data_IF_885578396868
#
_entry.id   IF_885578396868
#
_cell.length_a   1.000
_cell.length_b   1.000
_cell.length_c   1.000
_cell.angle_alpha   90.00
_cell.angle_beta   90.00
_cell.angle_gamma   90.00
#
_symmetry.space_group_name_H-M   'P 1'
#
loop_
_entity.id
_entity.type
_entity.pdbx_description
1 polymer ?
#
# COMPACT_ATOMS: atom_id res chain seq x y z
N UNK A 1 -26.08 -31.70 13.12
CA UNK A 1 -25.09 -31.08 13.50
C UNK A 1 -24.63 -30.47 12.10
N UNK A 2 -25.65 -29.17 11.52
CA UNK A 2 -25.09 -28.58 10.54
C UNK A 2 -24.53 -27.33 10.71
N UNK A 3 -23.56 -27.14 10.89
CA UNK A 3 -22.82 -25.63 11.67
C UNK A 3 -22.36 -24.73 10.04
N UNK A 4 -23.16 -23.54 9.35
CA UNK A 4 -22.89 -23.16 8.10
C UNK A 4 -21.40 -22.43 8.82
N UNK A 5 -19.72 -23.19 7.75
CA UNK A 5 -18.68 -22.48 7.94
C UNK A 5 -18.68 -21.12 7.77
N UNK A 6 -18.22 -20.04 8.60
CA UNK A 6 -17.83 -18.57 8.36
C UNK A 6 -16.33 -18.55 8.35
N UNK A 7 -15.92 -17.91 7.33
CA UNK A 7 -14.89 -17.14 6.86
C UNK A 7 -15.15 -15.55 6.90
N UNK A 8 -14.23 -14.84 7.41
CA UNK A 8 -13.74 -13.18 6.91
C UNK A 8 -12.90 -13.22 6.79
N UNK A 9 -12.41 -12.34 5.78
CA UNK A 9 -11.15 -11.53 5.47
C UNK A 9 -11.24 -10.09 5.38
N UNK A 10 -10.74 -9.79 6.02
CA UNK A 10 -10.62 -8.29 6.36
C UNK A 10 -8.63 -8.07 6.35
N UNK A 11 -8.46 -6.60 5.82
CA UNK A 11 -7.48 -5.79 5.74
C UNK A 11 -6.14 -6.90 5.31
N UNK A 12 -6.72 -7.94 4.06
CA UNK A 12 -5.98 -8.84 3.38
C UNK A 12 -5.65 -8.53 1.81
N UNK A 13 -4.47 -9.26 1.02
CA UNK A 13 -3.95 -9.36 -0.11
C UNK A 13 -4.55 -10.82 -0.06
N UNK A 14 -4.86 -10.97 -1.43
CA UNK A 14 -4.95 -12.76 -2.39
C UNK A 14 -5.14 -12.22 -3.78
N UNK A 15 -3.53 -12.66 -4.20
CA UNK A 15 -2.90 -11.97 -5.19
C UNK A 15 -2.38 -12.84 -6.01
N UNK A 16 -2.07 -13.29 -7.22
CA UNK A 16 -1.68 -14.28 -8.40
C UNK A 16 -1.48 -16.00 -7.30
N UNK A 17 -2.68 -16.10 -7.04
CA UNK A 17 -2.78 -17.51 -6.50
C UNK A 17 -3.89 -17.85 -7.12
N UNK A 18 -4.49 -18.26 -8.48
CA UNK A 18 -5.01 -18.54 -9.48
C UNK A 18 -6.31 -18.17 -9.15
N UNK A 19 -7.60 -18.69 -10.15
CA UNK A 19 -8.58 -18.53 -10.71
C UNK A 19 -9.84 -18.43 -8.97
N UNK A 20 -9.86 -17.10 -8.20
CA UNK A 20 -10.76 -16.72 -7.39
C UNK A 20 -11.02 -17.85 -6.46
N UNK A 21 -10.07 -17.79 -5.12
CA UNK A 21 -10.57 -18.95 -4.57
C UNK A 21 -11.25 -19.51 -3.67
N UNK A 22 -12.70 -18.65 -3.62
CA UNK A 22 -13.62 -18.36 -2.66
C UNK A 22 -15.23 -18.87 -3.15
N UNK A 23 -14.12 -20.79 -3.49
CA UNK A 23 -15.73 -21.14 -3.98
C UNK A 23 -16.11 -22.57 -3.16
N UNK A 24 -16.49 -21.91 -1.84
CA UNK A 24 -17.49 -23.34 -1.44
C UNK A 24 -18.52 -23.37 -0.51
N UNK A 25 -19.64 -24.05 -0.14
CA UNK A 25 -20.76 -24.10 0.01
C UNK A 25 -21.15 -23.00 1.49
N UNK A 26 -19.76 -22.43 2.15
CA UNK A 26 -19.93 -21.89 3.08
C UNK A 26 -20.15 -20.26 2.96
N UNK A 27 -20.52 -19.33 4.22
CA UNK A 27 -20.53 -17.69 4.37
C UNK A 27 -19.59 -17.65 4.11
N UNK A 28 -18.62 -16.83 2.78
CA UNK A 28 -17.08 -15.84 3.54
C UNK A 28 -17.50 -14.34 3.15
N UNK A 29 -17.33 -13.70 4.02
CA UNK A 29 -17.65 -12.28 4.24
C UNK A 29 -16.18 -11.28 3.46
N UNK A 30 -15.87 -10.67 2.71
CA UNK A 30 -14.79 -10.16 2.61
C UNK A 30 -14.61 -8.77 2.73
N UNK A 31 -14.16 -7.66 3.41
CA UNK A 31 -14.02 -6.37 3.30
C UNK A 31 -12.70 -5.66 3.29
N UNK A 32 -12.91 -4.59 2.99
CA UNK A 32 -11.03 -4.37 3.06
C UNK A 32 -9.96 -4.95 2.54
N UNK A 33 -10.04 -5.34 1.80
CA UNK A 33 -9.61 -6.69 1.14
C UNK A 33 -9.03 -6.10 -0.51
N UNK A 34 -7.62 -6.74 -0.82
CA UNK A 34 -7.21 -6.85 -2.49
C UNK A 34 -7.50 -8.02 -2.98
N UNK A 35 -8.38 -8.55 -3.33
CA UNK A 35 -8.61 -9.76 -4.22
C UNK A 35 -8.72 -10.32 -5.75
N UNK A 36 -7.60 -10.83 -6.11
CA UNK A 36 -7.75 -10.72 -7.58
C UNK A 36 -9.22 -11.90 -8.13
N UNK A 37 -9.56 -10.71 -9.31
CA UNK A 37 -10.61 -11.38 -9.87
C UNK A 37 -12.04 -10.80 -9.02
N UNK A 38 -11.84 -10.15 -7.78
CA UNK A 38 -12.55 -9.13 -7.76
C UNK A 38 -13.71 -9.86 -6.48
N UNK A 39 -14.09 -9.49 -5.31
CA UNK A 39 -14.50 -9.38 -3.94
C UNK A 39 -15.64 -8.13 -3.98
N UNK A 40 -17.20 -9.22 -3.69
CA UNK A 40 -18.35 -8.58 -3.40
C UNK A 40 -18.00 -7.84 -1.91
N UNK A 41 -17.94 -6.35 -1.84
CA UNK A 41 -17.76 -5.93 -0.33
C UNK A 41 -17.73 -4.57 0.39
N UNK A 42 -17.74 -3.67 1.04
CA UNK A 42 -16.90 -2.87 1.18
C UNK A 42 -15.81 -2.48 1.27
N UNK A 43 -15.24 -1.74 0.71
CA UNK A 43 -13.89 -1.31 0.68
C UNK A 43 -12.66 -2.22 -0.04
N UNK A 44 -13.53 -3.41 -0.59
CA UNK A 44 -12.27 -4.55 -1.63
C UNK A 44 -12.08 -3.72 -2.74
N UNK A 45 -10.52 -4.23 -3.13
CA UNK A 45 -10.05 -3.92 -4.32
C UNK A 45 -9.51 -4.98 -5.23
N UNK A 46 -9.26 -4.97 -6.37
CA UNK A 46 -9.13 -5.53 -7.61
C UNK A 46 -8.00 -5.00 -8.27
N UNK A 47 -7.05 -5.08 -8.12
CA UNK A 47 -5.66 -3.97 -8.38
C UNK A 47 -4.60 -4.90 -8.47
N UNK A 48 -3.16 -4.42 -9.03
CA UNK A 48 -1.94 -5.43 -8.97
C UNK A 48 -1.64 -4.71 -7.28
N UNK A 49 -1.36 -5.35 -6.72
CA UNK A 49 -0.58 -4.83 -5.12
C UNK A 49 0.42 -3.95 -5.36
N UNK A 50 1.74 -4.42 -6.62
CA UNK A 50 2.83 -3.69 -6.98
C UNK A 50 3.70 -4.35 -5.31
N UNK A 51 3.69 -5.62 -5.27
CA UNK A 51 4.68 -6.08 -4.17
C UNK A 51 6.06 -5.94 -5.21
N UNK A 52 7.22 -6.06 -4.26
CA UNK A 52 8.63 -5.72 -4.57
C UNK A 52 8.98 -6.38 -5.11
N UNK A 53 8.61 -7.52 -4.91
CA UNK A 53 9.40 -8.59 -6.06
C UNK A 53 8.86 -9.53 -5.39
N UNK A 54 8.92 -11.68 -6.28
CA UNK A 54 8.95 -12.83 -5.80
C UNK A 54 9.10 -12.97 -4.93
N UNK A 55 8.44 -13.40 -3.59
CA UNK A 55 8.60 -13.11 -2.02
C UNK A 55 8.85 -12.35 -1.50
N UNK A 56 8.66 -11.36 -2.11
CA UNK A 56 9.30 -10.04 -1.29
C UNK A 56 7.42 -9.53 -1.34
N UNK A 57 6.55 -9.36 -0.34
CA UNK A 57 5.56 -8.86 -0.16
C UNK A 57 5.46 -7.91 0.50
N UNK A 58 6.46 -6.63 0.30
CA UNK A 58 6.47 -5.04 0.28
C UNK A 58 5.85 -4.67 -0.68
N UNK A 59 4.74 -3.87 0.19
CA UNK A 59 3.76 -2.96 -1.12
C UNK A 59 4.93 -1.55 -1.20
N UNK A 60 4.99 -2.07 -2.98
CA UNK A 60 5.71 -0.51 -3.73
C UNK A 60 5.36 0.53 -3.41
N UNK A 61 6.35 1.95 -3.74
CA UNK A 61 6.04 3.36 -3.49
C UNK A 61 4.63 3.59 -4.51
N UNK A 62 3.75 3.38 -3.87
CA UNK A 62 2.07 3.81 -4.22
C UNK A 62 1.39 3.03 -5.39
N UNK A 63 1.58 1.83 -4.54
CA UNK A 63 0.37 0.60 -3.98
C UNK A 63 -0.84 1.24 -3.69
N UNK A 64 -1.89 0.87 -4.32
CA UNK A 64 -3.29 1.03 -3.97
C UNK A 64 -3.27 0.38 -2.63
N UNK A 65 -2.61 -0.46 -2.22
CA UNK A 65 -2.75 -1.35 -1.22
C UNK A 65 -2.41 -0.73 0.04
N UNK A 66 -1.49 0.72 0.21
CA UNK A 66 -0.92 1.26 1.07
C UNK A 66 -2.07 2.42 1.80
N UNK A 67 -2.27 2.67 2.76
CA UNK A 67 -3.74 3.29 3.52
C UNK A 67 -5.08 2.93 3.09
N UNK A 68 -5.14 1.63 2.70
CA UNK A 68 -6.36 1.58 2.21
C UNK A 68 -7.25 0.28 3.18
N UNK A 69 -6.68 0.29 4.04
CA UNK A 69 -7.41 -0.89 5.12
C UNK A 69 -8.48 -0.12 5.97
N UNK A 70 -8.83 -1.13 7.07
CA UNK A 70 -9.56 -0.54 7.96
C UNK A 70 -9.17 -0.78 9.52
N UNK A 71 -8.53 0.57 9.73
CA UNK A 71 -7.97 0.21 11.74
C UNK A 71 -8.76 -0.64 12.80
N UNK A 72 -10.09 -0.26 12.86
CA UNK A 72 -11.61 -0.90 13.39
C UNK A 72 -11.27 -2.23 13.14
N UNK A 73 -11.01 -2.68 12.09
CA UNK A 73 -10.61 -4.37 12.19
C UNK A 73 -9.34 -4.77 12.34
N UNK A 74 -8.41 -4.39 12.68
CA UNK A 74 -7.16 -4.69 13.26
C UNK A 74 -7.56 -4.99 14.65
N UNK A 75 -7.04 -6.53 15.51
CA UNK A 75 -7.21 -6.33 16.54
C UNK A 75 -6.37 -5.93 17.53
N UNK A 76 -6.66 -5.84 18.43
CA UNK A 76 -5.85 -4.90 19.72
C UNK A 76 -4.52 -5.38 20.06
N UNK A 77 -4.25 -7.24 19.74
CA UNK A 77 -3.23 -7.28 20.22
C UNK A 77 -2.54 -7.76 19.48
N UNK A 78 -2.72 -7.10 18.20
CA UNK A 78 -1.60 -7.31 16.88
C UNK A 78 -1.12 -5.95 16.78
N UNK A 79 0.05 -5.40 17.29
CA UNK A 79 0.19 -4.27 17.16
C UNK A 79 1.73 -3.79 16.33
N UNK A 80 1.95 -5.05 15.79
CA UNK A 80 2.83 -4.73 14.82
C UNK A 80 3.12 -5.44 13.44
N UNK A 81 3.23 -5.24 12.46
CA UNK A 81 3.73 -5.65 11.24
C UNK A 81 4.47 -7.33 11.43
N UNK A 82 4.89 -7.89 10.12
CA UNK A 82 5.82 -8.94 10.15
C UNK A 82 7.57 -8.62 10.17
N UNK A 83 7.80 -7.18 9.79
CA UNK A 83 8.53 -7.07 10.14
C UNK A 83 8.97 -6.06 11.63
N UNK A 84 8.44 -6.16 12.35
CA UNK A 84 7.84 -5.44 13.61
C UNK A 84 8.06 -4.28 13.19
N UNK A 85 7.66 -3.26 12.62
CA UNK A 85 6.82 -2.04 12.73
C UNK A 85 5.53 -1.94 13.01
N UNK A 86 5.43 -0.95 13.44
CA UNK A 86 3.52 -0.61 14.02
C UNK A 86 2.88 -0.82 13.00
N UNK A 87 1.47 -1.67 13.36
CA UNK A 87 1.07 -2.30 12.26
C UNK A 87 -0.28 -1.51 11.40
N UNK A 88 -0.06 -0.15 12.14
CA UNK A 88 -0.97 0.54 11.30
C UNK A 88 -0.04 2.19 11.52
N UNK A 89 0.65 2.27 9.89
CA UNK A 89 1.41 3.53 9.54
C UNK A 89 0.48 4.64 8.46
N UNK A 90 1.05 5.98 8.58
CA UNK A 90 0.25 6.72 7.67
C UNK A 90 -1.11 6.70 8.17
N UNK A 91 -1.85 7.21 7.07
CA UNK A 91 -3.47 7.37 7.19
C UNK A 91 -4.45 6.01 8.00
N UNK A 92 -3.96 4.97 7.34
CA UNK A 92 -4.86 4.19 8.03
C UNK A 92 -4.11 2.66 7.61
N UNK A 93 -4.52 1.49 8.30
CA UNK A 93 -3.50 0.04 7.84
C UNK A 93 -3.45 -0.17 6.47
N UNK A 94 -2.18 -0.81 6.27
CA UNK A 94 -2.33 -1.09 5.41
C UNK A 94 -2.54 -2.47 4.35
N UNK A 95 -3.31 -3.05 3.22
CA UNK A 95 -3.61 -4.54 3.27
C UNK A 95 -2.58 -5.27 3.12
N UNK A 96 -2.56 -6.30 3.42
CA UNK A 96 -1.49 -6.99 4.04
C UNK A 96 -1.15 -7.89 5.40
N UNK A 97 0.26 -8.07 5.03
CA UNK A 97 0.82 -8.68 6.30
C UNK A 97 2.01 -7.76 6.64
N UNK A 98 2.55 -6.36 5.65
CA UNK A 98 3.59 -5.69 5.58
C UNK A 98 3.25 -4.15 5.98
N UNK A 99 3.15 -3.84 6.65
CA UNK A 99 3.44 -2.07 6.54
C UNK A 99 4.58 -1.59 5.47
N UNK A 100 4.00 -0.25 4.60
CA UNK A 100 5.27 0.02 4.17
C UNK A 100 5.39 1.32 5.03
N UNK A 101 6.54 1.62 5.58
CA UNK A 101 6.96 2.23 6.54
C UNK A 101 7.13 3.76 5.57
N UNK A 102 6.31 4.41 6.30
CA UNK A 102 6.12 5.99 5.57
C UNK A 102 7.94 6.42 5.81
N UNK A 103 8.39 6.85 4.78
CA UNK A 103 9.70 7.38 4.11
C UNK A 103 9.71 8.71 5.38
N UNK A 104 10.75 8.79 6.25
CA UNK A 104 10.89 10.49 7.00
C UNK A 104 10.64 11.38 6.04
N UNK A 105 10.90 11.05 5.03
CA UNK A 105 10.81 12.15 4.02
C UNK A 105 10.51 11.96 2.49
N UNK A 106 8.93 11.78 2.05
CA UNK A 106 8.89 11.11 1.09
C UNK A 106 9.68 12.00 -0.21
N UNK A 107 10.05 13.13 -0.07
CA UNK A 107 10.67 13.93 -0.99
C UNK A 107 12.11 13.58 -1.31
N UNK A 108 12.58 13.06 -0.02
CA UNK A 108 13.80 12.09 0.04
C UNK A 108 13.83 11.08 -1.40
N UNK A 109 14.21 11.23 -2.67
CA UNK A 109 13.65 10.04 -3.53
C UNK A 109 14.97 9.61 -3.89
N UNK A 110 16.56 9.89 -3.26
CA UNK A 110 17.85 9.11 -3.88
C UNK A 110 18.23 8.19 -2.32
N UNK A 111 17.35 8.80 -1.01
CA UNK A 111 17.63 8.21 0.37
C UNK A 111 18.83 8.71 1.03
N UNK A 112 19.40 9.95 0.65
CA UNK A 112 21.04 10.57 1.20
C UNK A 112 20.50 11.35 2.90
N UNK A 113 19.19 11.05 2.96
CA UNK A 113 18.99 11.74 4.17
C UNK A 113 18.20 13.33 4.38
N UNK A 114 18.00 13.68 2.96
CA UNK A 114 17.72 15.49 2.49
C UNK A 114 16.93 15.37 1.34
N UNK A 115 15.79 16.45 1.35
CA UNK A 115 15.21 16.47 0.24
C UNK A 115 16.27 18.17 -0.57
N UNK A 116 16.77 17.51 -1.74
CA UNK A 116 17.84 18.72 -2.03
C UNK A 116 17.69 18.14 -4.09
N UNK A 117 18.90 18.61 -4.54
CA UNK A 117 19.02 19.08 -5.83
C UNK A 117 19.06 17.34 -6.35
N UNK A 118 19.71 16.99 -5.55
CA UNK A 118 19.57 15.31 -6.06
C UNK A 118 17.90 14.35 -6.51
N UNK A 119 17.44 14.91 -5.39
CA UNK A 119 15.76 14.51 -5.42
C UNK A 119 15.13 15.17 -6.94
N UNK A 120 15.69 16.61 -6.85
CA UNK A 120 14.80 16.91 -7.84
C UNK A 120 15.73 16.60 -9.07
N UNK A 121 16.42 15.84 -9.50
CA UNK A 121 16.67 15.36 -10.55
C UNK A 121 16.62 14.05 -10.78
N UNK A 122 16.02 13.25 -9.38
CA UNK A 122 15.56 12.06 -9.82
C UNK A 122 13.64 12.21 -10.42
N UNK A 123 13.17 13.38 -9.68
CA UNK A 123 12.15 13.44 -9.69
C UNK A 123 11.95 13.90 -11.02
N UNK A 124 12.90 14.84 -11.89
CA UNK A 124 13.11 15.48 -13.08
C UNK A 124 13.10 14.15 -14.04
N UNK A 125 13.74 12.92 -13.90
CA UNK A 125 14.55 11.74 -14.33
C UNK A 125 12.78 11.02 -14.51
N UNK A 126 11.78 10.84 -13.92
CA UNK A 126 10.73 10.45 -13.56
C UNK A 126 9.39 11.05 -14.12
N UNK A 127 9.86 12.26 -14.87
CA UNK A 127 8.72 13.01 -15.44
C UNK A 127 7.66 12.92 -16.60
N UNK A 128 6.47 13.01 -16.31
CA UNK A 128 5.32 11.93 -16.92
C UNK A 128 4.61 10.81 -16.52
N UNK A 129 4.22 9.85 -17.29
CA UNK A 129 3.53 8.38 -16.90
C UNK A 129 4.00 8.06 -15.38
N UNK A 130 3.71 7.82 -14.08
CA UNK A 130 4.41 6.54 -13.44
C UNK A 130 3.44 6.57 -12.12
N UNK A 131 3.03 5.20 -12.74
CA UNK A 131 1.70 4.52 -11.66
C UNK A 131 2.73 3.66 -10.91
N UNK A 132 2.59 4.40 -9.52
CA UNK A 132 3.70 2.81 -8.57
C UNK A 132 4.75 3.73 -8.03
N UNK A 133 5.36 4.67 -8.46
CA UNK A 133 6.74 5.13 -8.27
C UNK A 133 6.96 5.96 -6.95
N UNK A 134 8.47 6.55 -6.49
CA UNK A 134 8.47 7.30 -5.45
C UNK A 134 8.57 8.49 -6.00
N UNK A 135 8.68 8.91 -7.12
CA UNK A 135 8.63 10.50 -7.13
C UNK A 135 6.94 11.39 -7.40
N UNK A 136 5.94 9.77 -7.95
CA UNK A 136 4.69 10.36 -7.72
C UNK A 136 4.14 11.01 -6.14
N UNK A 137 4.28 11.90 -6.08
CA UNK A 137 4.48 12.23 -4.40
C UNK A 137 2.89 12.90 -3.95
N UNK A 138 2.25 13.26 -4.94
CA UNK A 138 0.54 13.57 -4.68
C UNK A 138 -0.02 11.85 -5.21
N UNK A 139 0.43 11.16 -5.55
CA UNK A 139 -0.10 9.57 -6.22
C UNK A 139 -1.22 10.33 -7.55
N UNK A 140 -1.10 10.86 -8.32
CA UNK A 140 -1.97 11.40 -9.25
C UNK A 140 -1.88 10.25 -10.17
N UNK A 141 -0.79 9.33 -10.37
CA UNK A 141 0.12 8.56 -11.64
C UNK A 141 0.59 9.34 -12.63
N UNK A 142 0.59 10.42 -12.52
CA UNK A 142 2.05 11.23 -13.16
C UNK A 142 2.53 12.29 -12.69
N UNK A 143 4.45 12.02 -12.60
CA UNK A 143 5.60 13.17 -12.15
C UNK A 143 5.25 14.29 -12.93
N UNK A 144 4.75 15.35 -12.35
CA UNK A 144 4.38 17.09 -12.73
C UNK A 144 4.63 17.91 -11.63
N UNK A 145 3.63 18.83 -12.23
CA UNK A 145 4.45 20.32 -11.75
C UNK A 145 3.83 20.15 -9.68
N UNK A 146 2.83 18.99 -9.69
CA UNK A 146 2.32 19.16 -8.43
C UNK A 146 3.08 18.51 -7.39
N UNK A 147 4.23 17.57 -7.88
CA UNK A 147 4.67 16.49 -7.17
C UNK A 147 6.36 17.64 -7.54
N UNK A 148 6.62 18.36 -8.51
CA UNK A 148 7.69 19.46 -8.38
C UNK A 148 7.14 20.44 -7.05
N UNK A 149 5.99 20.97 -6.37
CA UNK A 149 5.91 21.51 -5.55
C UNK A 149 6.15 21.25 -4.26
N UNK A 150 5.50 19.83 -3.94
CA UNK A 150 5.91 19.07 -2.90
C UNK A 150 6.82 18.89 -2.73
N UNK A 151 8.15 18.76 -3.60
CA UNK A 151 9.49 18.70 -3.03
C UNK A 151 9.91 19.58 -3.29
N UNK A 152 9.75 20.69 -3.45
CA UNK A 152 10.35 22.38 -3.37
C UNK A 152 9.59 22.67 -2.06
N UNK A 153 8.33 22.43 -1.65
CA UNK A 153 7.86 22.73 -0.29
C UNK A 153 8.37 21.87 1.07
N UNK A 154 9.41 20.82 0.73
CA UNK A 154 10.12 19.83 1.68
C UNK A 154 11.30 20.29 1.84
N UNK A 155 12.22 21.53 0.74
CA UNK A 155 13.52 21.41 1.07
C UNK A 155 14.07 21.13 2.23
N UNK A 156 15.18 20.37 2.27
CA UNK A 156 15.99 20.67 3.21
C UNK A 156 16.53 19.04 4.22
N UNK A 157 16.66 19.19 5.39
CA UNK A 157 17.16 18.27 5.93
C UNK A 157 15.89 17.66 6.43
N UNK A 158 15.65 16.09 6.57
CA UNK A 158 14.51 15.39 6.99
C UNK A 158 14.71 15.23 8.70
N UNK A 159 13.25 15.24 9.43
CA UNK A 159 13.34 15.77 11.18
C UNK A 159 12.42 14.64 11.19
#
# INVERSE_FOLDING_TARGET
IGGTSVATFVNTIAWSNGPAPFGGGGTIGITFSDIEGGAIGEGNLDVDPLFAGPGDYHLGAGSPCVDAGSDDAVPGDVTTDLDGAPRIQGEAVDLGAYERTPSPCPTDLDGDGTTGAADLAVLLASWGRCTGCPADLDGSGTVGAADLAILLAAWGACG
#
